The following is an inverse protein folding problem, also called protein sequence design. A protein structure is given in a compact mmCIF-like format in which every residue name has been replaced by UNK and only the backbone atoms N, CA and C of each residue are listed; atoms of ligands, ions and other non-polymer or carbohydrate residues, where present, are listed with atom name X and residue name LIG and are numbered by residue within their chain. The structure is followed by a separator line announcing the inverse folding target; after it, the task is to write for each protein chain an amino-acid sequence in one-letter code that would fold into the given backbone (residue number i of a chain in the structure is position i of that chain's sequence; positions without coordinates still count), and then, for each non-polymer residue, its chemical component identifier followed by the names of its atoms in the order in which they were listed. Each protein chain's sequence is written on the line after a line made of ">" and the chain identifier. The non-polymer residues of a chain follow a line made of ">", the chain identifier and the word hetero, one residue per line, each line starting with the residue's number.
data_IF_779852759870
#
_entry.id   IF_779852759870
#
_cell.length_a   1.000
_cell.length_b   1.000
_cell.length_c   1.000
_cell.angle_alpha   90.00
_cell.angle_beta   90.00
_cell.angle_gamma   90.00
#
_symmetry.space_group_name_H-M   'P 1'
#
loop_
_entity.id
_entity.type
_entity.pdbx_description
1 polymer ?
#
# COMPACT_ATOMS: atom_id res chain seq x y z
N UNK A 1 -1.88 -1.89 -14.69
CA UNK A 1 -1.85 -1.78 -13.71
C UNK A 1 -2.57 -1.77 -12.64
N UNK A 2 -2.59 -2.13 -11.76
CA UNK A 2 -3.39 -1.52 -10.53
C UNK A 2 -2.34 -0.88 -9.20
N UNK A 3 -2.86 0.33 -9.05
CA UNK A 3 -1.99 0.81 -7.99
C UNK A 3 -3.31 0.96 -7.14
N UNK A 4 -2.53 0.37 -5.50
CA UNK A 4 -3.22 0.51 -4.74
C UNK A 4 -2.62 1.22 -3.59
N UNK A 5 -3.34 1.64 -2.24
CA UNK A 5 -3.19 2.95 -1.50
C UNK A 5 -4.23 2.83 0.02
N UNK A 6 -3.75 1.55 0.90
CA UNK A 6 -4.53 0.88 1.72
C UNK A 6 -3.62 0.75 2.65
N UNK A 7 -4.41 0.98 4.42
CA UNK A 7 -3.06 0.95 5.33
C UNK A 7 -4.03 2.52 6.62
N UNK A 8 -3.31 3.13 5.89
CA UNK A 8 -3.71 4.55 6.72
C UNK A 8 -5.13 4.40 7.32
N UNK A 9 -6.27 3.99 7.21
CA UNK A 9 -7.46 3.70 8.12
C UNK A 9 -7.55 2.62 9.22
N UNK A 10 -6.64 1.76 9.28
CA UNK A 10 -6.55 0.75 10.02
C UNK A 10 -4.86 1.40 10.77
N UNK A 11 -4.25 2.26 10.47
CA UNK A 11 -3.25 2.66 11.61
C UNK A 11 -3.40 3.39 12.53
N UNK A 12 -3.79 4.75 11.72
CA UNK A 12 -3.86 6.44 12.47
C UNK A 12 -4.93 6.40 13.81
N UNK A 13 -5.21 5.17 14.04
CA UNK A 13 -6.02 5.38 15.25
C UNK A 13 -5.39 3.83 16.11
N UNK A 14 -5.89 4.31 17.84
CA UNK A 14 -5.54 2.92 18.38
C UNK A 14 -6.74 2.21 18.24
N UNK A 15 -6.18 1.24 18.90
CA UNK A 15 -7.21 -0.20 18.47
C UNK A 15 -8.29 0.60 19.88
N UNK A 16 -9.58 -0.29 19.63
CA UNK A 16 -10.69 0.36 20.70
C UNK A 16 -11.64 -0.96 21.40
N UNK A 17 -12.00 -0.93 22.50
CA UNK A 17 -12.48 -1.88 23.04
C UNK A 17 -13.20 -3.03 22.70
N UNK A 18 -14.18 -2.24 21.28
CA UNK A 18 -15.10 -3.01 20.66
C UNK A 18 -14.34 -3.79 19.55
N UNK A 19 -13.27 -3.36 18.95
CA UNK A 19 -12.50 -3.98 17.81
C UNK A 19 -12.33 -5.46 17.92
N UNK A 20 -12.18 -6.84 17.17
CA UNK A 20 -11.74 -8.10 17.07
C UNK A 20 -10.67 -8.24 17.54
N UNK A 21 -9.37 -7.07 17.28
CA UNK A 21 -8.17 -7.22 17.33
C UNK A 21 -7.86 -6.58 18.79
N UNK A 22 -7.30 -7.65 19.43
CA UNK A 22 -6.75 -7.16 21.13
C UNK A 22 -5.40 -6.31 21.72
N UNK A 23 -4.31 -7.00 20.23
CA UNK A 23 -3.05 -6.24 20.48
C UNK A 23 -2.87 -5.90 19.04
N UNK A 24 -1.88 -4.83 18.82
CA UNK A 24 -1.55 -4.40 17.71
C UNK A 24 -0.56 -5.67 16.45
N UNK A 25 0.05 -6.43 17.38
CA UNK A 25 0.32 -7.57 16.49
C UNK A 25 -0.94 -8.66 15.69
N UNK A 26 -1.77 -8.31 16.31
CA UNK A 26 -3.07 -8.99 15.39
C UNK A 26 -3.31 -8.39 14.81
N UNK A 27 -3.48 -6.95 15.21
CA UNK A 27 -4.22 -6.11 13.66
C UNK A 27 -3.12 -6.16 12.50
N UNK A 28 -2.31 -6.03 12.72
CA UNK A 28 -0.68 -6.43 11.70
C UNK A 28 -0.72 -7.81 10.75
N UNK A 29 -1.01 -8.96 11.55
CA UNK A 29 -1.37 -10.34 10.95
C UNK A 29 -2.25 -10.28 9.92
N UNK A 30 -3.31 -10.07 10.79
CA UNK A 30 -4.98 -9.74 10.29
C UNK A 30 -4.85 -9.03 9.03
N UNK A 31 -4.21 -7.76 8.67
CA UNK A 31 -3.92 -6.95 7.81
C UNK A 31 -2.89 -7.26 6.86
N UNK A 32 -1.82 -8.18 6.94
CA UNK A 32 -1.19 -8.23 6.06
C UNK A 32 -1.77 -9.82 5.35
N UNK A 33 -2.36 -10.44 6.09
CA UNK A 33 -2.91 -11.98 5.32
C UNK A 33 -4.42 -11.13 4.68
N UNK A 34 -5.00 -10.30 5.13
CA UNK A 34 -6.20 -9.77 4.31
C UNK A 34 -6.16 -8.83 3.29
N UNK A 35 -4.66 -8.54 3.28
CA UNK A 35 -3.97 -7.10 1.88
C UNK A 35 -3.67 -8.43 1.13
N UNK A 36 -3.07 -9.56 1.26
CA UNK A 36 -2.30 -10.24 0.25
C UNK A 36 -3.68 -11.31 -0.33
N UNK A 37 -4.87 -11.57 0.66
CA UNK A 37 -5.38 -12.29 -0.30
C UNK A 37 -6.58 -11.40 -0.77
N UNK A 38 -6.97 -10.18 -0.56
CA UNK A 38 -7.23 -9.37 -1.65
C UNK A 38 -6.53 -8.82 -2.79
N UNK A 39 -5.15 -9.07 -2.94
CA UNK A 39 -4.88 -8.76 -3.80
C UNK A 39 -4.99 -10.32 -4.74
N UNK A 40 -4.79 -11.52 -3.94
CA UNK A 40 -5.04 -12.50 -4.35
C UNK A 40 -6.10 -12.82 -5.66
N UNK A 41 -7.40 -12.11 -4.53
CA UNK A 41 -8.41 -11.85 -5.37
C UNK A 41 -8.46 -10.92 -6.56
N UNK A 42 -8.08 -9.53 -6.87
CA UNK A 42 -7.30 -8.99 -7.95
C UNK A 42 -6.63 -9.71 -8.80
N UNK A 43 -5.76 -10.49 -8.48
CA UNK A 43 -4.92 -11.44 -9.43
C UNK A 43 -5.64 -11.94 -10.19
N UNK A 44 -6.73 -13.08 -9.62
CA UNK A 44 -7.50 -14.08 -10.03
C UNK A 44 -8.40 -13.19 -11.41
N UNK A 45 -8.90 -12.53 -11.25
CA UNK A 45 -9.82 -11.47 -11.79
C UNK A 45 -9.10 -10.75 -13.10
N UNK A 46 -7.53 -10.19 -12.59
CA UNK A 46 -6.70 -9.62 -13.67
C UNK A 46 -5.38 -10.33 -13.94
N UNK A 47 -5.43 -10.95 -14.44
CA UNK A 47 -4.02 -12.06 -14.77
C UNK A 47 -3.15 -11.43 -15.25
N UNK A 48 -3.12 -10.52 -15.97
CA UNK A 48 -1.63 -9.66 -15.98
C UNK A 48 -1.50 -8.52 -15.31
N UNK A 49 -2.50 -8.31 -14.77
CA UNK A 49 -2.23 -6.42 -13.79
C UNK A 49 -0.60 -6.53 -13.11
N UNK A 50 0.24 -6.05 -13.09
CA UNK A 50 1.29 -5.24 -12.78
C UNK A 50 0.39 -4.23 -10.87
N UNK A 51 0.51 -4.90 -10.15
CA UNK A 51 0.82 -4.39 -8.81
C UNK A 51 1.18 -3.57 -8.27
N UNK A 52 1.01 -2.33 -7.91
CA UNK A 52 1.70 -1.36 -7.47
C UNK A 52 1.24 -0.90 -5.79
N UNK A 53 1.78 -1.39 -4.50
CA UNK A 53 1.53 -0.88 -3.15
C UNK A 53 2.29 0.50 -2.67
N UNK A 54 1.73 1.37 -2.44
CA UNK A 54 2.49 2.54 -1.84
C UNK A 54 1.60 2.75 -0.55
N UNK A 55 2.84 3.46 0.42
CA UNK A 55 1.92 3.69 1.40
C UNK A 55 2.96 5.01 2.07
N UNK A 56 2.40 6.01 3.05
CA UNK A 56 2.81 6.98 3.52
C UNK A 56 3.61 6.53 4.94
N UNK A 57 4.68 7.63 5.24
CA UNK A 57 5.47 7.08 6.77
C UNK A 57 4.54 7.51 7.82
N UNK A 58 3.48 8.13 7.38
CA UNK A 58 2.32 8.55 8.49
C UNK A 58 2.23 7.25 9.56
N UNK A 59 1.69 7.74 10.93
CA UNK A 59 2.00 6.86 12.29
C UNK A 59 3.15 6.50 13.00
N UNK A 60 4.26 7.31 12.34
CA UNK A 60 5.43 6.87 12.82
C UNK A 60 6.29 5.52 12.20
N UNK A 61 5.88 5.77 10.92
CA UNK A 61 5.92 4.62 10.04
C UNK A 61 5.70 3.50 9.95
N UNK A 62 4.35 3.21 10.84
CA UNK A 62 3.78 1.79 10.72
C UNK A 62 2.92 1.51 9.40
N UNK A 63 2.47 2.12 9.03
CA UNK A 63 1.77 2.05 7.57
C UNK A 63 2.50 1.55 6.52
N UNK A 64 4.05 2.14 6.47
CA UNK A 64 4.51 1.98 5.16
C UNK A 64 5.47 0.07 5.63
N UNK A 65 5.50 0.11 6.97
CA UNK A 65 6.39 -1.05 7.53
C UNK A 65 5.04 -2.63 6.98
N UNK A 66 4.02 -2.11 7.44
CA UNK A 66 3.08 -3.21 7.46
C UNK A 66 2.61 -3.53 5.69
N UNK A 67 2.55 -2.00 5.01
CA UNK A 67 2.47 -2.35 3.47
C UNK A 67 3.41 -3.57 2.88
N UNK A 68 5.11 -2.66 3.31
CA UNK A 68 6.66 -3.46 2.89
C UNK A 68 6.08 -5.20 3.38
N UNK A 69 5.51 -5.35 3.77
CA UNK A 69 5.92 -6.93 5.07
C UNK A 69 4.72 -7.57 3.73
N UNK A 70 3.55 -6.87 3.09
CA UNK A 70 2.50 -7.67 2.39
C UNK A 70 3.20 -7.71 1.16
N UNK A 71 3.63 -6.93 0.24
CA UNK A 71 5.01 -6.85 -0.84
C UNK A 71 5.46 -8.06 -0.72
N UNK A 72 6.16 -8.31 0.55
CA UNK A 72 7.38 -9.09 0.56
C UNK A 72 7.17 -10.61 0.49
N UNK A 73 5.65 -10.69 0.95
CA UNK A 73 4.89 -11.76 1.49
C UNK A 73 4.36 -12.66 0.19
N UNK A 74 4.13 -11.50 -0.78
CA UNK A 74 3.25 -12.10 -1.78
C UNK A 74 4.67 -12.18 -2.87
N UNK A 75 5.53 -11.66 -2.65
CA UNK A 75 7.01 -11.98 -3.80
C UNK A 75 7.23 -13.63 -3.06
N UNK A 76 7.63 -13.35 -1.97
CA UNK A 76 8.23 -14.87 -0.72
C UNK A 76 7.02 -16.32 -1.40
N UNK A 77 5.78 -15.61 -1.82
CA UNK A 77 4.81 -16.69 -2.31
C UNK A 77 4.59 -16.91 -3.70
N UNK A 78 5.47 -15.89 -4.18
CA UNK A 78 5.92 -16.22 -6.06
C UNK A 78 4.97 -15.45 -7.19
N UNK A 79 4.64 -14.50 -6.61
CA UNK A 79 4.22 -13.05 -7.02
C UNK A 79 5.41 -12.20 -7.89
N UNK A 80 5.27 -12.26 -9.03
CA UNK A 80 6.44 -11.45 -9.78
C UNK A 80 5.88 -10.03 -10.29
N UNK A 81 4.69 -9.86 -10.61
CA UNK A 81 3.99 -8.56 -10.77
C UNK A 81 3.04 -7.42 -9.96
N UNK A 82 4.27 -7.67 -8.56
CA UNK A 82 3.98 -6.49 -7.19
C UNK A 82 5.43 -6.19 -6.96
N UNK A 83 5.05 -4.65 -6.70
CA UNK A 83 5.99 -3.61 -6.33
C UNK A 83 5.72 -2.85 -4.89
N UNK A 84 6.55 -2.32 -4.36
CA UNK A 84 6.47 -1.26 -3.24
C UNK A 84 7.16 -0.26 -2.97
N UNK A 85 6.45 1.21 -3.08
CA UNK A 85 6.93 2.25 -3.54
C UNK A 85 6.63 3.14 -2.23
N UNK A 86 7.89 3.46 -1.46
CA UNK A 86 7.15 4.46 -0.45
C UNK A 86 6.75 5.31 -0.66
N UNK A 87 6.11 6.68 -0.08
CA UNK A 87 5.46 7.93 -0.61
C UNK A 87 5.77 8.85 1.31
N UNK A 88 7.01 8.82 1.59
CA UNK A 88 7.27 9.81 2.48
C UNK A 88 7.73 11.61 2.33
N UNK A 89 7.27 12.11 3.17
CA UNK A 89 7.13 13.45 3.36
C UNK A 89 5.84 13.91 2.56
N UNK A 90 5.20 13.88 2.99
CA UNK A 90 3.47 14.28 2.45
C UNK A 90 2.96 15.21 3.55
N UNK A 91 2.89 16.51 3.16
CA UNK A 91 2.15 17.55 4.05
C UNK A 91 0.83 17.12 5.09
N UNK A 92 0.12 16.89 4.52
CA UNK A 92 -1.47 16.57 4.96
C UNK A 92 -2.01 17.96 5.36
N UNK A 93 -1.73 19.21 5.00
CA UNK A 93 -2.43 20.27 5.21
C UNK A 93 -3.54 20.40 4.64
N UNK A 94 -4.43 19.68 3.82
CA UNK A 94 -5.85 19.80 4.02
C UNK A 94 -6.65 19.82 4.94
N UNK A 95 -7.81 19.57 4.60
CA UNK A 95 -8.99 19.71 5.52
C UNK A 95 -8.70 17.79 6.22
N UNK A 96 -9.18 17.97 7.68
CA UNK A 96 -8.95 16.16 8.32
C UNK A 96 -7.49 15.75 7.75
N UNK A 97 -6.55 16.67 8.11
CA UNK A 97 -5.21 15.89 7.49
C UNK A 97 -4.88 14.97 6.57
N UNK A 98 -5.98 15.62 5.11
CA UNK A 98 -5.54 15.22 3.80
C UNK A 98 -4.68 15.10 3.43
N UNK A 99 -4.45 14.67 2.19
CA UNK A 99 -2.91 15.28 1.26
C UNK A 99 -3.44 16.72 0.82
N UNK A 100 -2.81 17.52 0.57
CA UNK A 100 -3.31 18.81 -0.48
C UNK A 100 -2.98 18.81 -1.66
N UNK A 101 -3.24 19.65 -2.70
CA UNK A 101 -2.49 19.98 -4.45
C UNK A 101 -1.05 19.84 -4.06
N UNK A 102 -0.11 19.85 -3.65
CA UNK A 102 1.56 19.86 -3.26
C UNK A 102 1.49 18.51 -2.99
N UNK A 103 0.77 17.88 -2.15
CA UNK A 103 1.34 16.23 -1.78
C UNK A 103 0.68 15.40 -3.33
N UNK A 104 -0.25 15.78 -3.70
CA UNK A 104 -1.30 15.17 -5.20
C UNK A 104 -0.28 15.11 -6.04
N UNK A 105 0.61 16.57 -5.94
CA UNK A 105 1.97 16.65 -7.26
C UNK A 105 3.02 16.11 -7.00
N UNK A 106 3.02 15.35 -5.57
CA UNK A 106 4.33 14.77 -5.47
C UNK A 106 4.27 13.26 -5.68
N UNK A 107 3.16 12.86 -5.26
CA UNK A 107 2.18 11.78 -5.44
C UNK A 107 2.26 11.07 -7.06
N UNK A 108 1.82 12.31 -7.93
CA UNK A 108 1.80 11.98 -9.32
C UNK A 108 3.20 12.00 -9.83
N UNK A 109 3.73 12.57 -9.61
CA UNK A 109 5.41 12.48 -9.83
C UNK A 109 6.11 11.14 -9.94
N UNK A 110 6.16 10.77 -8.12
CA UNK A 110 6.41 9.45 -7.74
C UNK A 110 5.87 8.62 -8.47
N UNK A 111 4.94 8.13 -9.23
CA UNK A 111 3.98 7.23 -9.67
C UNK A 111 4.45 7.55 -11.21
N UNK A 112 4.22 8.52 -11.77
CA UNK A 112 4.89 8.63 -12.77
C UNK A 112 6.54 8.09 -13.32
N UNK A 113 7.41 8.92 -12.47
CA UNK A 113 8.52 8.39 -12.59
C UNK A 113 8.79 6.79 -12.31
N UNK A 114 7.97 6.08 -11.37
CA UNK A 114 7.96 4.94 -11.69
C UNK A 114 7.75 3.79 -12.92
N UNK A 115 6.77 4.60 -13.33
CA UNK A 115 5.77 4.14 -14.46
C UNK A 115 6.63 4.41 -15.73
N UNK A 116 7.37 5.07 -15.92
CA UNK A 116 8.17 5.23 -16.85
C UNK A 116 9.36 4.75 -16.81
N UNK A 117 9.90 4.55 -15.38
CA UNK A 117 11.27 3.84 -15.17
C UNK A 117 11.19 1.88 -15.35
N UNK A 118 9.73 1.74 -15.29
CA UNK A 118 9.35 0.20 -15.49
C UNK A 118 8.62 -0.39 -16.29
N UNK A 119 8.99 -0.58 -17.95
CA UNK A 119 7.91 -0.47 -18.91
C UNK A 119 7.38 -1.39 -18.77
N UNK A 120 7.91 -3.20 -18.44
CA UNK A 120 7.17 -4.10 -18.16
C UNK A 120 6.08 -3.23 -17.20
N UNK A 121 5.60 -2.79 -16.74
CA UNK A 121 4.25 -2.91 -16.22
C UNK A 121 3.12 -2.58 -17.21
N UNK A 122 3.51 -2.47 -18.72
CA UNK A 122 2.56 -1.92 -20.05
C UNK A 122 2.67 -3.24 -20.03
N UNK A 123 3.53 -4.16 -20.33
CA UNK A 123 4.25 -5.59 -21.31
C UNK A 123 2.97 -6.57 -21.05
N UNK A 124 1.66 -6.35 -19.50
CA UNK A 124 1.33 -7.38 -19.76
C UNK A 124 1.80 -8.90 -19.88
N UNK A 125 3.37 -8.91 -19.51
CA UNK A 125 4.22 -10.48 -20.18
C UNK A 125 5.10 -10.59 -18.81
#
# INVERSE_FOLDING_TARGET
>A
MIVIALGTNDFTTPLNPGEKWKTRDALHADYEATYASFIGGLRARNPQAYFLLWATDMADGEIEAEVAKVAEHLKAAGERRVAYLPMNGLAFSACNAHPDLKDDEQIATALGDYIQAHPEVWAGR
#
